data_IF_841855619095
#
_entry.id   IF_841855619095
#
_cell.length_a   1.000
_cell.length_b   1.000
_cell.length_c   1.000
_cell.angle_alpha   90.00
_cell.angle_beta   90.00
_cell.angle_gamma   90.00
#
_symmetry.space_group_name_H-M   'P 1'
#
loop_
_entity.id
_entity.type
_entity.pdbx_description
1 polymer ?
#
# COMPACT_ATOMS: atom_id res chain seq x y z
N UNK A 1 -15.25 4.56 21.82
CA UNK A 1 -15.43 4.61 19.97
C UNK A 1 -15.46 2.78 20.13
N UNK A 2 -16.75 2.27 18.92
CA UNK A 2 -16.56 1.00 19.47
C UNK A 2 -15.59 0.25 17.98
N UNK A 3 -14.55 -0.74 18.43
CA UNK A 3 -13.83 -1.29 17.43
C UNK A 3 -14.59 -2.07 16.43
N UNK A 4 -14.47 -2.83 15.72
CA UNK A 4 -14.78 -3.71 14.90
C UNK A 4 -14.31 -5.34 15.01
N UNK A 5 -14.79 -6.03 15.54
CA UNK A 5 -14.08 -7.71 15.61
C UNK A 5 -14.31 -8.42 14.78
N UNK A 6 -13.64 -9.19 13.98
CA UNK A 6 -13.92 -10.03 13.08
C UNK A 6 -12.87 -11.65 13.49
N UNK A 7 -13.60 -12.47 13.71
CA UNK A 7 -13.40 -13.46 13.79
C UNK A 7 -13.14 -14.48 12.78
N UNK A 8 -11.68 -15.33 13.03
CA UNK A 8 -11.65 -16.61 11.90
C UNK A 8 -13.13 -17.54 11.69
N UNK A 9 -12.64 -18.31 10.87
CA UNK A 9 -13.76 -19.23 10.14
C UNK A 9 -13.54 -20.95 10.97
N UNK A 10 -12.35 -20.57 11.06
CA UNK A 10 -12.01 -21.84 12.26
C UNK A 10 -12.10 -21.59 13.77
N UNK A 11 -12.68 -20.05 14.07
CA UNK A 11 -12.67 -19.93 15.67
C UNK A 11 -11.44 -20.03 16.44
N UNK A 12 -10.28 -20.53 16.34
CA UNK A 12 -9.02 -20.69 17.06
C UNK A 12 -8.26 -19.42 16.76
N UNK A 13 -8.15 -18.79 15.91
CA UNK A 13 -7.46 -17.45 16.43
C UNK A 13 -7.99 -16.07 17.42
N UNK A 14 -6.99 -15.24 17.32
CA UNK A 14 -7.60 -14.48 18.58
C UNK A 14 -8.49 -13.77 17.29
N UNK A 15 -9.57 -12.64 18.16
CA UNK A 15 -10.22 -11.90 17.04
C UNK A 15 -8.93 -10.64 16.68
N UNK A 16 -9.34 -10.32 14.94
CA UNK A 16 -8.81 -9.06 14.37
C UNK A 16 -9.71 -7.73 14.89
N UNK A 17 -9.35 -7.26 16.03
CA UNK A 17 -9.88 -5.95 16.34
C UNK A 17 -9.17 -4.87 15.36
N UNK A 18 -10.34 -4.42 14.65
CA UNK A 18 -9.54 -2.95 13.79
C UNK A 18 -10.38 -2.12 14.50
N UNK A 19 -9.33 -0.30 14.56
CA UNK A 19 -10.37 0.60 15.09
C UNK A 19 -10.54 1.49 13.90
N UNK A 20 -12.07 2.27 14.28
CA UNK A 20 -12.68 2.66 12.99
C UNK A 20 -12.18 3.05 11.73
N UNK A 21 -10.88 4.16 11.97
CA UNK A 21 -9.78 4.40 11.17
C UNK A 21 -9.67 3.43 10.21
N UNK A 22 -9.10 2.38 10.32
CA UNK A 22 -9.27 0.53 9.83
C UNK A 22 -9.91 0.29 8.66
N UNK A 23 -11.47 0.77 9.23
CA UNK A 23 -12.60 0.41 8.28
C UNK A 23 -12.95 0.94 6.93
N UNK A 24 -13.32 0.29 5.78
CA UNK A 24 -13.83 1.00 4.73
C UNK A 24 -14.82 2.14 5.07
N UNK A 25 -14.65 2.74 3.77
CA UNK A 25 -15.50 3.88 4.13
C UNK A 25 -16.93 4.07 4.21
N UNK A 26 -17.34 2.90 3.57
CA UNK A 26 -18.76 1.91 3.22
C UNK A 26 -19.30 1.50 4.55
N UNK A 27 -18.71 1.10 5.68
CA UNK A 27 -18.83 0.34 7.03
C UNK A 27 -19.49 1.64 8.00
N UNK A 28 -20.32 1.33 8.45
CA UNK A 28 -21.32 2.42 9.29
C UNK A 28 -20.42 2.52 10.09
N UNK A 29 -19.47 2.00 10.46
CA UNK A 29 -18.56 1.96 12.09
C UNK A 29 -17.65 2.98 11.69
N UNK A 30 -17.31 3.42 10.20
CA UNK A 30 -16.12 4.16 10.02
C UNK A 30 -16.24 5.20 10.66
N UNK A 31 -15.29 5.80 10.69
CA UNK A 31 -14.97 7.49 11.25
C UNK A 31 -13.23 7.56 11.26
N UNK A 32 -12.92 7.98 10.30
CA UNK A 32 -11.92 8.78 9.80
C UNK A 32 -11.63 10.09 10.69
N UNK A 33 -10.21 9.87 11.21
CA UNK A 33 -9.35 11.44 12.32
C UNK A 33 -7.78 11.33 11.86
N UNK A 34 -7.91 12.39 10.83
CA UNK A 34 -6.58 12.77 10.14
C UNK A 34 -5.37 13.00 11.15
N UNK A 35 -5.81 13.91 12.30
CA UNK A 35 -4.80 14.13 13.28
C UNK A 35 -4.28 12.74 14.02
N UNK A 36 -5.28 12.01 14.65
CA UNK A 36 -5.10 10.95 15.90
C UNK A 36 -4.74 9.89 15.05
N UNK A 37 -4.84 9.46 13.69
CA UNK A 37 -4.83 8.26 12.87
C UNK A 37 -4.01 8.49 11.70
N UNK A 38 -3.12 7.38 11.00
CA UNK A 38 -2.61 7.19 10.16
C UNK A 38 -3.29 7.30 8.89
N UNK A 39 -2.39 8.13 8.05
CA UNK A 39 -3.19 8.12 6.70
C UNK A 39 -4.18 7.54 6.06
N UNK A 40 -5.44 7.15 5.72
CA UNK A 40 -6.26 6.56 5.15
C UNK A 40 -5.33 6.01 3.64
N UNK A 41 -5.54 4.66 3.37
CA UNK A 41 -4.95 4.28 2.13
C UNK A 41 -5.60 4.86 0.97
N UNK A 42 -4.90 6.10 0.01
CA UNK A 42 -5.37 6.96 -0.80
C UNK A 42 -5.80 6.03 -2.34
N UNK A 43 -7.30 6.18 -2.72
CA UNK A 43 -7.51 5.45 -3.95
C UNK A 43 -6.64 5.47 -5.44
N UNK A 44 -5.53 6.07 -5.46
CA UNK A 44 -4.51 5.89 -6.62
C UNK A 44 -3.33 5.26 -5.86
N UNK A 45 -3.09 4.45 -4.77
CA UNK A 45 -2.50 3.48 -3.74
C UNK A 45 -3.11 1.93 -4.73
N UNK A 46 -4.64 2.22 -4.58
CA UNK A 46 -5.32 0.96 -4.85
C UNK A 46 -4.44 0.88 -6.44
N UNK A 47 -5.30 1.80 -6.99
CA UNK A 47 -5.03 1.79 -8.18
C UNK A 47 -3.89 1.45 -9.11
N UNK A 48 -2.52 1.62 -8.16
CA UNK A 48 -1.25 1.71 -8.66
C UNK A 48 -1.01 -0.25 -8.33
N UNK A 49 -1.92 -0.47 -7.40
CA UNK A 49 -1.67 -2.19 -6.97
C UNK A 49 -1.99 -2.82 -8.04
N UNK A 50 -3.14 -2.43 -8.55
CA UNK A 50 -3.95 -3.28 -9.50
C UNK A 50 -2.93 -2.79 -10.75
N UNK A 51 -2.80 -1.67 -10.80
CA UNK A 51 -1.84 -1.83 -12.12
C UNK A 51 -0.85 -2.51 -12.54
N UNK A 52 -0.04 -2.93 -11.34
CA UNK A 52 0.75 -3.81 -11.64
C UNK A 52 0.43 -5.25 -11.28
N UNK A 53 -0.10 -5.42 -10.72
CA UNK A 53 -1.27 -7.25 -10.85
C UNK A 53 -1.59 -7.16 -11.95
N UNK A 54 -2.16 -6.27 -12.54
CA UNK A 54 -2.93 -7.11 -14.31
C UNK A 54 -1.70 -6.52 -14.94
N UNK A 55 -0.55 -5.52 -14.92
CA UNK A 55 0.52 -5.94 -16.23
C UNK A 55 1.69 -7.02 -15.67
N UNK A 56 1.73 -7.44 -14.69
CA UNK A 56 2.72 -8.94 -14.20
C UNK A 56 3.56 -8.50 -13.94
N UNK A 57 4.40 -9.80 -14.19
CA UNK A 57 5.87 -9.41 -13.74
C UNK A 57 7.09 -8.77 -14.13
N UNK A 58 7.79 -7.76 -13.05
CA UNK A 58 8.70 -7.12 -13.13
C UNK A 58 10.25 -7.86 -13.92
N UNK A 59 10.86 -7.45 -14.49
CA UNK A 59 11.63 -8.23 -15.27
C UNK A 59 12.80 -8.23 -14.24
N UNK A 60 14.55 -8.52 -14.04
CA UNK A 60 15.63 -7.80 -13.66
C UNK A 60 16.41 -7.21 -14.74
N UNK A 61 16.16 -7.02 -15.56
CA UNK A 61 16.32 -6.35 -16.96
C UNK A 61 15.50 -4.82 -17.18
N UNK A 62 14.34 -4.95 -16.57
CA UNK A 62 13.57 -3.78 -17.06
C UNK A 62 13.91 -2.88 -15.07
N UNK A 63 15.21 -3.33 -14.49
CA UNK A 63 15.13 -2.52 -13.15
C UNK A 63 16.13 -1.53 -13.79
N UNK A 64 16.40 -0.15 -13.20
CA UNK A 64 17.58 0.97 -12.98
C UNK A 64 18.50 0.49 -12.43
N UNK A 65 19.68 0.93 -12.82
CA UNK A 65 20.93 0.31 -11.58
C UNK A 65 21.08 1.75 -10.82
N UNK A 66 21.43 3.15 -11.44
CA UNK A 66 21.76 4.30 -10.60
C UNK A 66 20.83 5.28 -10.05
N UNK A 67 19.75 4.95 -10.79
CA UNK A 67 18.85 6.00 -10.67
C UNK A 67 18.82 6.59 -9.25
N UNK A 68 18.68 7.95 -9.07
CA UNK A 68 18.55 8.84 -7.95
C UNK A 68 17.26 10.22 -8.37
N UNK A 69 16.65 9.76 -7.90
CA UNK A 69 15.25 10.61 -7.84
C UNK A 69 15.34 11.81 -7.36
N UNK A 70 15.95 11.93 -6.37
CA UNK A 70 16.36 13.17 -5.49
C UNK A 70 17.41 14.65 -6.39
N UNK A 71 18.20 13.81 -7.07
CA UNK A 71 19.03 14.67 -7.96
C UNK A 71 18.43 15.00 -9.03
N UNK A 72 17.40 13.72 -10.09
CA UNK A 72 17.10 14.20 -11.29
C UNK A 72 15.95 15.57 -10.89
N UNK A 73 16.11 15.62 -12.21
CA UNK A 73 14.91 17.15 -12.40
C UNK A 73 13.81 16.24 -13.11
N UNK A 74 12.37 16.35 -12.95
CA UNK A 74 11.43 15.97 -13.57
C UNK A 74 11.49 16.29 -15.26
N UNK A 75 11.82 17.83 -15.76
CA UNK A 75 12.36 18.07 -16.44
C UNK A 75 13.16 17.02 -17.64
N UNK A 76 13.67 16.02 -17.07
CA UNK A 76 15.35 15.00 -17.55
C UNK A 76 14.45 14.08 -18.42
N UNK A 77 15.39 13.43 -18.82
CA UNK A 77 14.28 12.57 -20.49
C UNK A 77 14.58 11.44 -19.50
N UNK A 78 13.51 10.33 -19.78
CA UNK A 78 13.03 9.04 -19.14
C UNK A 78 14.51 7.79 -18.98
N UNK A 79 14.54 8.19 -17.73
CA UNK A 79 15.56 6.84 -17.00
C UNK A 79 15.96 5.60 -18.05
N UNK A 80 14.83 5.14 -18.44
CA UNK A 80 14.63 4.02 -19.23
C UNK A 80 15.12 3.93 -20.24
N UNK A 81 14.59 5.00 -21.05
CA UNK A 81 14.99 5.63 -22.20
C UNK A 81 16.24 5.41 -22.21
N UNK A 82 16.59 6.25 -21.46
CA UNK A 82 18.53 6.68 -21.47
C UNK A 82 19.10 5.71 -21.12
N UNK A 83 18.65 4.51 -20.37
CA UNK A 83 19.40 3.16 -20.09
C UNK A 83 19.17 2.01 -21.16
N UNK A 84 18.68 2.74 -22.01
CA UNK A 84 18.01 1.56 -23.42
C UNK A 84 16.99 0.36 -23.13
N UNK A 85 16.44 0.39 -21.50
CA UNK A 85 15.72 -0.27 -20.97
C UNK A 85 14.07 -0.29 -21.57
N UNK A 86 13.30 -1.08 -21.46
CA UNK A 86 12.15 -1.83 -21.32
C UNK A 86 11.68 -0.68 -20.25
N UNK A 87 10.48 -0.10 -20.25
CA UNK A 87 9.62 0.29 -19.22
C UNK A 87 8.86 -1.24 -18.62
N UNK A 88 8.62 -0.80 -17.09
CA UNK A 88 7.73 -2.32 -16.81
C UNK A 88 6.41 -1.48 -17.25
N UNK A 89 5.42 -2.50 -17.81
CA UNK A 89 4.10 -2.30 -17.78
C UNK A 89 3.08 -1.57 -16.99
N UNK A 90 3.50 -2.16 -15.36
CA UNK A 90 2.88 -2.03 -14.83
C UNK A 90 3.10 -0.16 -14.32
N UNK A 91 4.07 0.19 -14.61
CA UNK A 91 5.16 1.63 -13.92
C UNK A 91 4.00 2.27 -15.49
N UNK A 92 4.08 2.02 -16.50
CA UNK A 92 3.51 2.40 -17.55
C UNK A 92 1.62 2.90 -17.43
N UNK A 93 1.01 2.18 -16.96
CA UNK A 93 -0.24 1.61 -16.48
C UNK A 93 -0.40 2.82 -15.25
N UNK A 94 0.15 2.91 -13.96
CA UNK A 94 0.37 3.79 -13.01
C UNK A 94 0.47 5.19 -13.65
N UNK A 95 1.45 5.51 -13.83
CA UNK A 95 1.66 7.38 -14.85
C UNK A 95 0.52 7.32 -15.69
N UNK A 96 -0.48 6.71 -15.60
CA UNK A 96 -1.87 6.73 -16.48
C UNK A 96 -3.01 7.11 -15.63
N UNK A 97 -3.17 6.03 -14.77
CA UNK A 97 -3.74 6.23 -13.45
C UNK A 97 -3.43 7.38 -12.86
N UNK A 98 -1.97 7.88 -12.54
CA UNK A 98 -1.35 9.07 -11.87
C UNK A 98 -2.61 10.23 -12.89
N UNK A 99 -2.54 10.68 -13.94
CA UNK A 99 -2.63 11.40 -14.65
C UNK A 99 -4.01 11.32 -15.26
N UNK A 100 -4.87 9.79 -15.19
CA UNK A 100 -6.53 10.24 -15.13
C UNK A 100 -7.28 10.67 -13.59
N UNK A 101 -6.44 10.42 -12.96
CA UNK A 101 -6.87 10.84 -11.67
C UNK A 101 -6.50 12.13 -11.29
N UNK A 102 -5.62 13.08 -11.68
CA UNK A 102 -5.52 14.36 -11.38
C UNK A 102 -6.31 14.70 -12.89
N UNK A 103 -6.79 14.20 -13.65
CA UNK A 103 -8.12 14.90 -14.47
C UNK A 103 -9.52 14.92 -13.89
N UNK A 104 -9.76 13.91 -13.03
CA UNK A 104 -10.70 13.32 -12.67
C UNK A 104 -10.88 14.12 -10.82
N UNK A 105 -9.72 14.80 -10.28
CA UNK A 105 -9.76 15.59 -9.17
C UNK A 105 -10.28 16.92 -9.19
N UNK A 106 -9.67 17.30 -10.91
CA UNK A 106 -10.19 18.74 -10.81
C UNK A 106 -11.84 18.90 -10.60
N UNK A 107 -12.38 18.30 -10.81
CA UNK A 107 -13.78 18.28 -10.95
C UNK A 107 -14.28 19.09 -9.09
N UNK A 108 -13.48 18.49 -8.76
CA UNK A 108 -13.54 18.80 -6.92
C UNK A 108 -12.82 20.49 -6.49
N UNK A 109 -11.69 20.45 -6.84
CA UNK A 109 -11.38 22.18 -6.63
C UNK A 109 -12.39 22.75 -7.57
N UNK A 110 -12.82 22.55 -8.55
CA UNK A 110 -13.68 23.72 -9.62
C UNK A 110 -15.18 23.40 -8.98
N UNK A 111 -15.73 22.66 -8.29
CA UNK A 111 -17.60 22.83 -6.96
C UNK A 111 -16.84 23.34 -5.54
N UNK A 112 -15.57 23.07 -5.04
CA UNK A 112 -15.43 24.05 -4.29
C UNK A 112 -14.98 25.73 -4.55
N UNK A 113 -14.51 26.00 -5.45
CA UNK A 113 -14.41 27.55 -5.92
C UNK A 113 -15.19 27.68 -6.18
N UNK A 114 -16.65 27.31 -6.80
CA UNK A 114 -17.58 27.63 -7.28
C UNK A 114 -18.80 28.00 -6.17
N UNK A 115 -18.48 26.84 -5.15
CA UNK A 115 -19.74 27.11 -3.98
C UNK A 115 -18.34 26.47 -3.02
N UNK A 116 -18.68 27.55 -1.93
CA UNK A 116 -17.54 27.07 -0.91
C UNK A 116 -18.17 26.37 0.18
N UNK A 117 -19.25 26.32 0.38
CA UNK A 117 -20.22 25.21 1.38
C UNK A 117 -20.59 23.95 0.72
N UNK A 118 -19.62 23.83 -0.53
CA UNK A 118 -20.39 22.70 -1.39
C UNK A 118 -20.34 21.23 -0.50
N UNK A 119 -21.04 20.13 -0.18
CA UNK A 119 -20.88 18.95 0.15
C UNK A 119 -19.26 17.95 -0.18
N UNK A 120 -18.35 17.36 0.64
CA UNK A 120 -17.71 16.43 0.35
C UNK A 120 -17.87 15.18 0.83
N UNK A 121 -18.90 14.37 0.68
CA UNK A 121 -19.38 12.88 0.75
C UNK A 121 -19.01 12.46 -0.34
N UNK A 122 -18.51 12.71 -1.18
CA UNK A 122 -18.42 11.67 -2.39
C UNK A 122 -16.96 12.07 -2.59
N UNK A 123 -16.06 12.68 -2.07
CA UNK A 123 -15.01 13.41 -2.08
C UNK A 123 -13.63 11.58 -1.24
N UNK A 124 -12.52 11.34 -2.42
CA UNK A 124 -12.15 10.96 -0.66
C UNK A 124 -11.48 11.44 0.09
N UNK A 125 -11.52 10.33 1.68
CA UNK A 125 -11.57 11.21 2.76
C UNK A 125 -10.19 12.34 2.90
N UNK A 126 -9.13 11.93 2.41
CA UNK A 126 -8.04 12.50 2.88
C UNK A 126 -8.22 13.86 2.06
N UNK A 127 -8.39 13.84 0.55
CA UNK A 127 -8.60 15.15 -0.31
C UNK A 127 -9.65 15.89 0.45
N UNK A 128 -10.87 15.01 0.58
CA UNK A 128 -12.02 15.97 1.46
C UNK A 128 -11.42 17.00 2.90
N UNK A 129 -10.78 15.99 3.87
CA UNK A 129 -10.07 16.85 4.51
C UNK A 129 -9.29 17.83 4.52
N UNK A 130 -8.08 17.63 3.33
CA UNK A 130 -7.38 18.82 2.57
C UNK A 130 -8.82 19.96 2.42
N UNK A 131 -9.31 19.82 1.14
CA UNK A 131 -10.09 20.74 0.86
C UNK A 131 -11.10 21.37 2.14
N UNK A 132 -11.23 20.69 3.10
CA UNK A 132 -11.86 21.77 4.37
C UNK A 132 -10.99 22.32 5.14
N UNK A 133 -9.80 21.94 5.02
CA UNK A 133 -8.86 22.84 5.79
C UNK A 133 -8.28 24.06 5.01
N UNK A 134 -8.35 24.00 3.44
CA UNK A 134 -8.96 25.30 2.81
C UNK A 134 -9.47 26.09 2.99
N UNK A 135 -11.02 25.54 3.25
CA UNK A 135 -11.82 26.45 3.80
C UNK A 135 -11.78 27.05 4.78
N UNK A 136 -11.16 26.72 5.97
CA UNK A 136 -11.10 26.98 7.17
C UNK A 136 -9.34 28.08 7.17
N UNK A 137 -9.04 28.63 6.54
CA UNK A 137 -8.16 29.44 6.31
C UNK A 137 -8.47 31.11 6.10
N UNK A 138 -7.67 32.06 6.20
CA UNK A 138 -7.51 33.15 6.12
C UNK A 138 -7.89 33.59 4.62
N UNK A 139 -7.57 33.13 3.82
CA UNK A 139 -7.50 33.29 2.09
C UNK A 139 -7.98 31.61 1.68
N UNK A 140 -9.29 31.39 1.65
CA UNK A 140 -9.51 29.83 1.75
C UNK A 140 -9.31 29.44 -0.28
N UNK A 141 -9.41 30.91 -1.01
CA UNK A 141 -8.97 30.68 -2.42
C UNK A 141 -7.39 30.49 -2.76
N UNK A 142 -6.55 31.09 -1.90
CA UNK A 142 -4.87 30.50 -2.30
C UNK A 142 -4.57 29.78 -1.86
N UNK A 143 -5.43 29.50 -0.51
CA UNK A 143 -5.12 27.65 -0.04
C UNK A 143 -5.72 26.72 -0.87
N UNK A 144 -6.92 26.97 -1.37
CA UNK A 144 -7.22 25.63 -2.78
C UNK A 144 -6.27 25.89 -3.93
N UNK A 145 -5.50 27.31 -4.61
CA UNK A 145 -4.96 27.00 -5.58
C UNK A 145 -3.50 26.53 -5.36
N UNK A 146 -3.25 26.62 -3.82
CA UNK A 146 -1.51 25.75 -3.49
C UNK A 146 -2.09 24.54 -3.29
N UNK A 147 -3.03 23.69 -2.65
CA UNK A 147 -3.99 22.48 -3.00
C UNK A 147 -3.64 21.74 -3.82
N UNK A 148 -4.42 22.53 -4.75
CA UNK A 148 -4.43 21.85 -6.46
C UNK A 148 -2.63 21.56 -7.02
N UNK A 149 -2.48 23.30 -6.88
CA UNK A 149 -1.07 23.00 -7.57
C UNK A 149 0.15 21.33 -6.91
N UNK A 150 0.09 21.46 -5.30
CA UNK A 150 0.44 20.18 -4.50
C UNK A 150 0.19 18.98 -5.06
N UNK A 151 -1.37 18.58 -5.76
CA UNK A 151 -1.77 17.57 -5.99
C UNK A 151 -1.19 17.29 -7.05
N UNK A 152 -1.32 18.18 -8.41
CA UNK A 152 -0.43 18.28 -9.55
C UNK A 152 0.71 17.60 -9.17
N UNK A 153 1.41 18.19 -8.54
CA UNK A 153 2.80 17.73 -8.58
C UNK A 153 2.67 16.23 -8.01
N UNK A 154 2.04 15.89 -7.07
CA UNK A 154 2.05 14.94 -6.26
C UNK A 154 1.62 13.44 -7.54
N UNK A 155 0.59 13.77 -8.78
CA UNK A 155 0.51 12.88 -9.39
C UNK A 155 1.44 13.27 -10.69
N UNK A 156 2.05 14.11 -10.90
CA UNK A 156 2.60 14.42 -12.25
C UNK A 156 4.25 13.45 -12.02
N UNK A 157 4.34 14.01 -10.61
CA UNK A 157 6.13 14.22 -10.47
C UNK A 157 6.15 13.10 -9.16
N UNK A 158 5.94 13.25 -7.96
CA UNK A 158 6.16 13.17 -7.19
C UNK A 158 6.37 11.49 -7.22
N UNK A 159 4.67 10.97 -7.54
CA UNK A 159 4.46 10.00 -6.96
C UNK A 159 5.23 8.98 -8.42
N UNK A 160 5.13 9.10 -9.76
CA UNK A 160 5.72 8.31 -10.65
C UNK A 160 7.68 8.28 -10.78
N UNK A 161 7.92 9.43 -10.42
CA UNK A 161 9.70 9.71 -9.98
C UNK A 161 9.93 9.73 -8.94
N UNK A 162 9.69 10.40 -7.99
CA UNK A 162 10.12 10.39 -6.67
C UNK A 162 9.76 9.01 -5.84
N UNK A 163 8.28 8.38 -6.07
CA UNK A 163 8.12 6.76 -5.37
C UNK A 163 8.37 5.99 -6.48
N UNK A 164 7.70 5.70 -7.72
CA UNK A 164 7.80 3.98 -7.97
C UNK A 164 9.31 3.66 -8.80
N UNK A 165 10.08 5.29 -9.31
CA UNK A 165 10.90 4.94 -9.76
C UNK A 165 12.29 4.54 -8.96
N UNK A 166 12.11 4.81 -7.97
CA UNK A 166 13.21 4.69 -6.48
C UNK A 166 12.43 3.51 -6.08
N UNK A 167 11.42 2.71 -6.37
CA UNK A 167 11.37 1.69 -6.09
C UNK A 167 11.63 0.24 -6.90
N UNK A 168 11.68 0.83 -8.40
CA UNK A 168 12.12 -0.07 -9.51
C UNK A 168 13.46 -0.07 -9.94
N UNK A 169 14.41 0.02 -8.95
CA UNK A 169 15.49 -0.11 -9.12
C UNK A 169 16.16 -1.57 -8.60
N UNK A 170 17.38 -2.46 -9.29
CA UNK A 170 18.08 -3.59 -8.75
C UNK A 170 18.72 -3.59 -7.17
N UNK A 171 18.56 -2.30 -7.04
CA UNK A 171 19.34 -2.30 -4.87
C UNK A 171 18.05 -2.18 -4.13
N UNK A 172 16.49 -2.05 -4.53
CA UNK A 172 15.70 -1.67 -3.95
C UNK A 172 14.34 -3.37 -4.11
N UNK A 173 13.51 -2.75 -5.57
CA UNK A 173 13.02 -4.42 -5.38
C UNK A 173 13.81 -5.37 -6.41
N UNK A 174 14.82 -5.01 -7.26
CA UNK A 174 15.55 -6.13 -7.57
C UNK A 174 16.30 -6.91 -6.25
N UNK A 175 16.09 -6.30 -5.25
CA UNK A 175 16.81 -7.54 -4.08
C UNK A 175 15.84 -8.21 -3.44
N UNK A 176 14.66 -8.18 -3.75
CA UNK A 176 13.35 -9.18 -3.43
C UNK A 176 13.12 -10.32 -4.86
N UNK A 177 14.10 -10.30 -5.91
CA UNK A 177 14.00 -11.04 -6.74
C UNK A 177 14.97 -12.15 -6.77
N UNK A 178 14.72 -13.17 -7.06
CA UNK A 178 16.00 -14.54 -7.18
C UNK A 178 16.62 -14.01 -8.26
N UNK A 179 18.42 -14.33 -8.34
CA UNK A 179 19.62 -14.33 -8.76
C UNK A 179 19.30 -14.52 -10.09
N UNK A 180 18.43 -15.13 -11.02
CA UNK A 180 18.18 -15.60 -12.22
C UNK A 180 18.00 -14.65 -13.33
N UNK A 181 19.08 -14.94 -14.34
CA UNK A 181 19.69 -13.94 -15.11
C UNK A 181 17.84 -14.08 -16.29
N UNK A 182 17.11 -13.26 -16.29
CA UNK A 182 16.88 -12.66 -17.61
C UNK A 182 15.35 -13.18 -17.69
N UNK A 183 14.78 -13.96 -16.91
CA UNK A 183 13.58 -14.46 -17.12
C UNK A 183 12.68 -13.92 -16.19
N UNK A 184 11.36 -13.81 -16.43
CA UNK A 184 10.15 -13.79 -15.69
C UNK A 184 10.64 -14.54 -14.30
N UNK A 185 10.56 -14.20 -12.80
CA UNK A 185 10.31 -14.73 -11.83
C UNK A 185 8.95 -15.12 -12.03
N UNK A 186 8.53 -16.92 -12.11
CA UNK A 186 6.78 -16.59 -11.90
C UNK A 186 7.01 -16.88 -10.10
N UNK A 187 5.40 -17.07 -10.10
CA UNK A 187 4.75 -16.70 -8.55
C UNK A 187 5.58 -17.79 -7.66
N UNK A 188 5.79 -18.95 -8.06
CA UNK A 188 6.36 -19.69 -7.15
C UNK A 188 8.17 -19.78 -6.92
N UNK A 189 8.77 -19.39 -7.90
CA UNK A 189 10.20 -18.70 -7.49
C UNK A 189 10.47 -17.72 -7.02
N UNK A 190 9.10 -17.02 -7.08
CA UNK A 190 9.41 -15.20 -5.97
C UNK A 190 8.71 -15.62 -4.51
N UNK A 191 7.66 -16.65 -4.63
CA UNK A 191 7.49 -17.22 -3.24
C UNK A 191 8.31 -18.48 -2.56
N UNK A 192 9.71 -19.06 -3.07
CA UNK A 192 10.72 -19.69 -2.72
C UNK A 192 11.22 -18.83 -1.68
N UNK A 193 11.75 -17.65 -2.02
CA UNK A 193 12.73 -16.29 -1.25
C UNK A 193 12.16 -15.46 -0.78
N UNK A 194 10.63 -15.53 -0.33
CA UNK A 194 9.83 -14.56 -0.15
C UNK A 194 8.50 -15.23 0.37
N UNK A 195 8.01 -15.40 1.58
CA UNK A 195 6.68 -15.78 2.20
C UNK A 195 5.48 -14.64 2.30
N UNK A 196 4.36 -14.75 2.29
CA UNK A 196 3.08 -14.22 3.21
C UNK A 196 2.59 -15.29 4.11
N UNK A 197 3.28 -15.22 5.61
CA UNK A 197 2.97 -15.74 5.92
C UNK A 197 1.72 -15.35 7.78
N UNK A 198 0.78 -16.47 7.45
CA UNK A 198 -0.20 -16.02 8.48
C UNK A 198 0.57 -16.39 10.04
N UNK A 199 0.31 -15.43 10.87
CA UNK A 199 1.18 -14.99 12.02
C UNK A 199 -0.25 -14.70 13.49
N UNK A 200 -0.15 -14.93 14.52
CA UNK A 200 -0.24 -14.14 15.73
C UNK A 200 0.38 -13.07 16.08
N UNK A 201 0.45 -11.77 16.27
CA UNK A 201 1.32 -10.56 16.51
C UNK A 201 1.06 -10.82 17.96
N UNK A 202 1.77 -10.76 18.84
CA UNK A 202 1.32 -10.61 20.37
C UNK A 202 2.58 -9.35 20.80
N UNK A 203 1.40 -8.16 22.03
CA UNK A 203 2.17 -7.43 22.82
C UNK A 203 3.85 -7.77 23.14
N UNK A 204 4.39 -7.03 23.39
CA UNK A 204 6.22 -7.40 23.87
C UNK A 204 6.48 -7.74 25.50
N UNK A 205 5.35 -7.48 26.18
CA UNK A 205 4.85 -8.03 27.50
C UNK A 205 4.17 -9.46 27.07
N UNK A 206 3.64 -9.75 26.46
CA UNK A 206 2.86 -11.10 26.39
C UNK A 206 3.71 -12.06 26.44
N UNK A 207 3.21 -13.43 27.27
CA UNK A 207 3.60 -14.21 27.10
C UNK A 207 2.89 -15.81 26.05
N UNK A 208 4.07 -15.75 24.77
CA UNK A 208 3.96 -16.47 23.72
C UNK A 208 3.19 -17.96 24.41
N UNK A 209 3.55 -18.88 25.62
CA UNK A 209 3.44 -19.69 25.48
C UNK A 209 2.30 -20.22 26.01
N UNK A 210 1.44 -18.90 26.29
CA UNK A 210 0.18 -18.63 26.98
C UNK A 210 -0.56 -18.28 25.65
N UNK A 211 -0.35 -17.68 24.86
CA UNK A 211 -1.14 -17.19 23.50
C UNK A 211 -1.73 -19.03 22.79
N UNK A 212 0.16 -19.28 23.12
CA UNK A 212 0.11 -20.93 21.89
C UNK A 212 -0.92 -22.08 22.77
N UNK A 213 -1.03 -21.98 23.83
CA UNK A 213 -2.27 -22.57 25.17
C UNK A 213 -3.50 -22.53 24.58
N UNK A 214 -3.94 -21.39 24.84
CA UNK A 214 -5.00 -20.41 24.84
C UNK A 214 -5.79 -20.66 23.20
N UNK A 215 -5.15 -20.62 22.08
CA UNK A 215 -5.67 -20.51 20.75
C UNK A 215 -4.90 -21.91 20.19
N UNK A 216 -4.62 -22.95 20.77
CA UNK A 216 -4.00 -24.49 20.65
C UNK A 216 -3.47 -23.81 19.19
N UNK A 217 -2.42 -23.04 18.90
CA UNK A 217 -1.78 -22.96 17.60
C UNK A 217 -0.22 -22.92 17.62
N UNK A 218 0.13 -23.25 16.72
CA UNK A 218 1.81 -23.72 16.65
C UNK A 218 2.84 -22.65 17.36
N UNK A 219 3.96 -22.46 18.04
CA UNK A 219 4.55 -21.21 18.78
C UNK A 219 5.51 -20.38 17.60
N UNK A 220 5.68 -21.61 16.39
CA UNK A 220 6.31 -20.80 15.63
C UNK A 220 5.96 -19.49 14.66
N UNK A 221 4.69 -19.71 15.03
CA UNK A 221 3.42 -18.91 13.88
C UNK A 221 2.90 -17.16 15.19
N UNK A 222 3.77 -17.71 16.57
CA UNK A 222 3.08 -16.24 17.51
C UNK A 222 4.77 -15.09 17.59
N UNK A 223 4.60 -14.31 17.36
CA UNK A 223 5.69 -13.19 17.26
C UNK A 223 5.44 -11.85 18.12
N UNK A 224 6.20 -11.65 18.50
CA UNK A 224 6.32 -10.09 19.15
C UNK A 224 6.29 -8.93 18.30
N UNK A 225 5.07 -8.11 18.14
CA UNK A 225 5.86 -6.85 17.14
C UNK A 225 6.92 -6.59 17.52
N UNK A 226 7.82 -6.13 18.05
CA UNK A 226 9.13 -5.61 18.40
C UNK A 226 9.92 -6.41 17.13
N UNK A 227 9.69 -7.93 16.92
CA UNK A 227 10.61 -8.49 16.55
C UNK A 227 9.87 -8.46 14.63
N UNK A 228 9.19 -7.88 14.35
CA UNK A 228 8.59 -7.02 13.10
C UNK A 228 9.45 -6.19 12.42
N UNK A 229 10.85 -6.30 12.27
CA UNK A 229 11.48 -5.00 11.45
C UNK A 229 12.57 -6.06 10.83
N UNK A 230 13.33 -5.18 10.05
CA UNK A 230 14.53 -5.41 9.26
C UNK A 230 15.76 -5.16 10.38
N UNK A 231 15.84 -3.77 10.88
CA UNK A 231 17.01 -4.01 11.51
C UNK A 231 16.82 -3.33 13.04
N UNK A 232 17.31 -2.78 13.48
CA UNK A 232 17.97 -2.51 15.35
C UNK A 232 17.74 -0.84 15.07
N UNK A 233 17.67 0.22 13.75
CA UNK A 233 18.01 1.45 13.49
C UNK A 233 17.13 1.67 13.00
N UNK A 234 16.19 1.70 12.19
CA UNK A 234 15.20 2.03 12.04
C UNK A 234 13.35 1.25 12.71
N UNK A 235 12.87 1.99 13.15
CA UNK A 235 11.69 1.28 13.67
C UNK A 235 10.61 1.40 12.07
N UNK A 236 10.10 0.15 11.96
CA UNK A 236 8.85 -0.02 11.49
C UNK A 236 7.81 0.39 12.15
N UNK A 237 6.86 0.74 11.89
CA UNK A 237 5.52 1.38 12.81
C UNK A 237 4.49 -0.02 13.03
N UNK A 238 4.72 -0.33 14.55
CA UNK A 238 4.17 -1.35 14.85
C UNK A 238 2.60 -1.41 14.83
N UNK A 239 1.99 -2.86 14.58
CA UNK A 239 0.67 -3.06 14.46
C UNK A 239 -0.50 -1.84 15.76
N UNK A 240 0.38 -1.94 16.83
CA UNK A 240 -0.12 -1.20 17.72
C UNK A 240 -0.24 0.37 17.45
N UNK A 241 1.00 0.96 17.21
CA UNK A 241 0.87 2.55 16.15
C UNK A 241 -0.83 2.36 15.19
N UNK A 242 -1.12 1.56 14.43
CA UNK A 242 -1.93 1.52 13.79
C UNK A 242 -3.56 1.76 14.87
N UNK A 243 -3.34 0.86 16.07
CA UNK A 243 -4.94 0.97 16.95
C UNK A 243 -5.26 -0.28 16.94
N UNK A 244 -4.18 -1.43 16.60
CA UNK A 244 -4.96 -2.49 15.93
C UNK A 244 -4.11 -3.28 17.57
N UNK A 245 -5.71 -4.11 18.19
CA UNK A 245 -5.56 -4.50 19.25
C UNK A 245 -4.93 -5.77 18.87
N UNK A 246 -3.70 -6.28 20.07
CA UNK A 246 -3.12 -7.39 20.36
C UNK A 246 -3.79 -8.19 21.58
N UNK A 247 -3.85 -9.50 21.08
CA UNK A 247 -2.79 -10.22 19.80
C UNK A 247 -4.04 -10.58 18.55
N UNK A 248 -3.09 -10.40 17.77
CA UNK A 248 -3.72 -10.37 16.21
C UNK A 248 -3.39 -11.00 14.95
N UNK A 249 -3.99 -12.05 14.27
CA UNK A 249 -3.86 -12.38 13.13
C UNK A 249 -3.78 -11.70 12.40
N UNK A 250 -2.29 -11.62 11.76
CA UNK A 250 -2.03 -10.72 10.81
C UNK A 250 -1.15 -11.74 9.46
N UNK A 251 -1.06 -10.93 8.17
CA UNK A 251 -0.26 -11.79 7.29
C UNK A 251 1.27 -10.71 7.76
N UNK A 252 2.38 -11.37 7.59
CA UNK A 252 3.24 -11.40 7.70
C UNK A 252 4.31 -11.19 6.51
N UNK A 253 5.24 -10.67 5.54
CA UNK A 253 5.47 -10.82 4.52
C UNK A 253 7.27 -11.18 5.30
N UNK A 254 7.90 -12.08 4.76
CA UNK A 254 8.86 -12.76 5.14
C UNK A 254 10.02 -12.57 3.69
N UNK A 255 11.21 -11.81 3.81
CA UNK A 255 11.50 -11.22 2.40
C UNK A 255 13.01 -12.03 2.61
N UNK A 256 13.75 -12.36 1.03
CA UNK A 256 15.01 -12.77 1.05
C UNK A 256 15.80 -11.80 1.89
N UNK A 257 15.98 -10.63 2.41
CA UNK A 257 17.02 -9.57 2.65
C UNK A 257 16.90 -10.64 4.60
N UNK A 258 15.74 -11.18 4.90
CA UNK A 258 15.94 -11.23 6.31
C UNK A 258 14.87 -10.85 6.93
N UNK A 259 13.60 -9.76 6.42
CA UNK A 259 13.19 -8.41 7.19
C UNK A 259 12.27 -9.27 7.21
N UNK A 260 10.83 -8.86 8.43
CA UNK A 260 9.88 -9.36 8.49
C UNK A 260 9.08 -8.14 8.47
N UNK A 261 8.02 -7.68 7.77
CA UNK A 261 7.38 -6.97 7.61
C UNK A 261 5.74 -6.96 7.97
N UNK A 262 5.16 -6.99 8.52
CA UNK A 262 3.22 -6.71 8.27
C UNK A 262 2.50 -6.12 7.41
N UNK A 263 1.67 -6.51 7.00
CA UNK A 263 0.44 -6.27 6.01
C UNK A 263 -0.60 -5.54 6.52
N UNK A 264 -0.63 -4.53 7.37
CA UNK A 264 -1.74 -4.00 8.45
C UNK A 264 -2.79 -3.73 7.67
N UNK A 265 -3.85 -4.17 8.08
CA UNK A 265 -5.18 -3.97 7.18
C UNK A 265 -5.57 -2.49 8.50
N UNK A 266 -5.52 -1.88 7.01
CA UNK A 266 -5.79 0.03 7.00
C UNK A 266 -7.00 0.39 5.80
N UNK A 267 -7.80 0.97 6.42
CA UNK A 267 -9.21 1.57 5.29
C UNK A 267 -9.56 0.50 4.74
N UNK A 268 -9.82 0.32 3.30
CA UNK A 268 -10.37 -0.73 2.65
C UNK A 268 -8.94 -1.94 2.03
N UNK A 269 -7.82 -1.65 2.57
CA UNK A 269 -7.05 -2.92 2.25
C UNK A 269 -5.82 -2.86 2.97
N UNK A 270 -4.51 -3.81 2.55
CA UNK A 270 -3.90 -4.09 3.43
C UNK A 270 -2.44 -2.55 3.35
N UNK A 271 -1.52 -2.33 4.17
CA UNK A 271 -0.50 -1.19 4.10
C UNK A 271 0.80 -1.90 4.76
N UNK A 272 2.03 -1.67 4.04
CA UNK A 272 2.70 -2.42 4.51
C UNK A 272 3.81 -1.61 5.99
N UNK A 273 4.17 -2.07 6.47
CA UNK A 273 4.48 -1.39 7.84
C UNK A 273 6.03 -0.97 7.84
N UNK A 274 6.56 -1.61 6.53
CA UNK A 274 8.28 -1.37 6.26
C UNK A 274 8.58 0.53 6.55
N UNK A 275 9.55 1.06 7.12
CA UNK A 275 9.92 2.03 7.68
C UNK A 275 10.23 3.21 6.45
N UNK A 276 10.46 2.30 4.75
CA UNK A 276 10.45 3.36 3.87
C UNK A 276 8.69 3.84 3.74
N UNK A 277 7.50 2.97 3.71
CA UNK A 277 6.21 3.13 3.34
C UNK A 277 5.96 4.68 4.20
N UNK A 278 6.82 4.73 5.47
CA UNK A 278 5.83 5.54 6.25
C UNK A 278 6.39 6.57 6.93
N UNK A 279 7.97 7.10 6.16
CA UNK A 279 9.28 8.17 6.59
C UNK A 279 8.46 9.63 5.76
N UNK A 280 7.75 8.95 4.35
CA UNK A 280 7.08 10.00 3.70
C UNK A 280 6.02 9.98 3.17
N UNK A 281 4.78 10.82 3.35
CA UNK A 281 3.08 11.00 2.83
C UNK A 281 3.29 10.63 1.18
N UNK A 282 3.53 11.03 0.51
CA UNK A 282 3.70 10.69 -0.96
C UNK A 282 4.23 9.37 -1.15
N UNK A 283 5.01 8.92 -0.50
CA UNK A 283 5.27 7.11 -0.95
C UNK A 283 4.30 6.26 -0.57
N UNK A 284 3.85 6.35 -2.36
CA UNK A 284 2.18 5.69 -2.42
C UNK A 284 2.58 4.05 -2.42
N UNK A 285 3.84 3.51 -2.86
CA UNK A 285 4.35 1.76 -2.99
C UNK A 285 5.33 1.85 -2.34
N UNK A 286 5.80 0.61 -1.79
CA UNK A 286 6.87 0.42 -1.65
C UNK A 286 7.64 -1.12 -2.16
N UNK A 287 8.79 -1.17 -2.05
CA UNK A 287 9.04 -2.57 -2.94
C UNK A 287 8.24 -3.78 -2.33
N UNK A 288 7.59 -3.99 -1.00
CA UNK A 288 7.06 -5.20 -0.57
C UNK A 288 5.89 -4.92 -1.16
N UNK A 289 4.88 -3.92 -1.21
CA UNK A 289 3.49 -3.92 -2.19
C UNK A 289 3.88 -4.35 -3.39
N UNK A 290 5.08 -3.90 -4.07
CA UNK A 290 5.10 -4.03 -5.46
C UNK A 290 5.27 -5.64 -5.53
N UNK A 291 5.83 -6.17 -4.81
CA UNK A 291 6.20 -7.64 -4.67
C UNK A 291 4.53 -8.84 -4.80
N UNK A 292 3.50 -7.67 -3.44
CA UNK A 292 2.58 -8.18 -3.17
C UNK A 292 1.52 -8.43 -4.21
N UNK A 293 1.75 -7.16 -5.22
CA UNK A 293 0.78 -6.54 -5.98
C UNK A 293 1.34 -7.72 -7.28
N UNK A 294 2.28 -7.82 -7.50
CA UNK A 294 3.16 -9.07 -8.67
C UNK A 294 2.66 -10.33 -8.31
N UNK A 295 2.50 -10.69 -6.87
CA UNK A 295 1.64 -12.03 -6.28
C UNK A 295 0.66 -12.18 -6.73
N UNK A 296 -0.16 -10.89 -5.98
CA UNK A 296 -1.80 -11.05 -5.68
C UNK A 296 -2.36 -11.24 -7.20
N UNK A 297 -1.80 -10.20 -8.37
CA UNK A 297 -1.94 -10.56 -9.51
C UNK A 297 -2.11 -12.33 -10.35
N UNK A 298 -0.76 -12.32 -10.30
CA UNK A 298 -0.42 -13.69 -10.63
C UNK A 298 -1.78 -14.60 -10.37
N UNK A 299 -2.14 -14.77 -8.99
CA UNK A 299 -2.84 -15.61 -8.37
C UNK A 299 -4.26 -15.36 -8.86
N UNK A 300 -4.90 -13.55 -9.74
CA UNK A 300 -6.04 -12.94 -10.13
C UNK A 300 -6.68 -13.18 -8.75
N UNK A 301 -6.20 -12.38 -7.90
CA UNK A 301 -6.75 -12.52 -6.44
C UNK A 301 -6.82 -10.98 -6.04
N UNK A 302 -7.50 -10.17 -4.93
CA UNK A 302 -7.45 -9.01 -4.40
C UNK A 302 -7.17 -9.29 -3.18
N UNK A 303 -6.96 -10.88 -2.65
CA UNK A 303 -6.52 -11.26 -1.68
C UNK A 303 -4.57 -11.98 -1.87
N UNK A 304 -4.13 -11.35 -0.78
CA UNK A 304 -2.83 -12.03 -0.79
C UNK A 304 -2.87 -13.87 -0.19
N UNK A 305 -2.23 -14.84 -1.12
CA UNK A 305 -2.14 -16.20 -0.37
C UNK A 305 -1.41 -15.85 0.59
N UNK A 306 -2.02 -16.70 1.48
CA UNK A 306 -0.96 -17.36 3.15
C UNK A 306 -0.22 -18.71 2.61
N UNK A 307 1.19 -18.28 1.65
CA UNK A 307 2.02 -19.23 1.42
C UNK A 307 2.56 -20.21 2.64
N UNK A 308 2.60 -20.06 4.12
CA UNK A 308 2.85 -20.51 5.20
C UNK A 308 2.05 -20.47 6.08
N UNK A 309 1.81 -21.04 7.12
CA UNK A 309 1.42 -20.89 8.62
C UNK A 309 0.35 -21.00 8.69
N UNK A 310 -0.59 -19.93 9.69
CA UNK A 310 -2.18 -19.52 10.33
C UNK A 310 -3.16 -19.63 9.18
N UNK A 311 -3.99 -19.66 9.04
CA UNK A 311 -5.33 -19.12 7.97
C UNK A 311 -5.82 -18.05 8.76
N UNK A 312 -5.30 -16.75 7.90
CA UNK A 312 -5.80 -15.82 9.12
C UNK A 312 -7.37 -15.21 8.07
N UNK A 313 -7.98 -14.21 8.95
CA UNK A 313 -9.21 -13.86 8.31
C UNK A 313 -9.10 -13.07 7.08
N UNK A 314 -9.98 -12.90 6.25
CA UNK A 314 -9.94 -12.32 4.90
C UNK A 314 -9.16 -10.82 5.07
N UNK A 315 -10.05 -10.49 6.11
CA UNK A 315 -9.79 -8.82 6.17
C UNK A 315 -7.93 -8.36 6.83
N UNK A 316 -7.61 -9.78 7.15
CA UNK A 316 -6.10 -9.40 7.35
C UNK A 316 -5.29 -9.65 5.96
N UNK A 317 -5.88 -10.50 4.55
CA UNK A 317 -5.30 -10.66 3.33
C UNK A 317 -5.83 -9.59 2.17
N UNK A 318 -6.96 -9.25 2.50
CA UNK A 318 -7.33 -8.32 1.54
C UNK A 318 -6.22 -6.89 1.19
N UNK A 319 -5.75 -7.06 -0.16
CA UNK A 319 -4.75 -6.46 -0.56
C UNK A 319 -5.45 -4.63 -0.85
N UNK A 320 -6.16 -5.24 -1.71
CA UNK A 320 -6.80 -4.05 -2.62
C UNK A 320 -8.38 -3.83 -2.13
N UNK A 321 -9.09 -2.48 -2.63
CA UNK A 321 -10.25 -2.41 -2.18
C UNK A 321 -11.48 -2.91 -3.21
N UNK A 322 -12.08 -3.90 -2.93
CA UNK A 322 -13.01 -4.21 -4.10
C UNK A 322 -13.60 -3.72 -4.60
N UNK A 323 -14.50 -2.36 -4.04
CA UNK A 323 -15.16 -1.56 -4.41
C UNK A 323 -13.94 -0.24 -5.94
N UNK A 324 -12.83 -0.02 -5.32
CA UNK A 324 -12.01 0.11 -6.51
C UNK A 324 -11.44 -0.95 -7.50
N UNK A 325 -11.27 -2.15 -7.29
CA UNK A 325 -11.03 -3.50 -7.87
C UNK A 325 -11.96 -3.23 -8.90
N UNK A 326 -13.58 -3.21 -8.66
CA UNK A 326 -14.46 -3.86 -9.57
C UNK A 326 -14.57 -2.87 -10.69
N UNK A 327 -13.88 -1.49 -10.47
CA UNK A 327 -14.30 -1.01 -11.46
C UNK A 327 -13.17 -0.04 -12.37
N UNK A 328 -11.60 -0.92 -11.85
CA UNK A 328 -10.56 -0.47 -12.56
C UNK A 328 -10.70 -1.24 -14.00
N UNK A 329 -10.12 -0.52 -14.23
CA UNK A 329 -9.59 -0.84 -16.11
C UNK A 329 -8.27 0.01 -16.62
N UNK A 330 -6.96 -1.35 -16.21
CA UNK A 330 -5.79 -0.92 -16.43
C UNK A 330 -5.61 -0.16 -17.93
N UNK A 331 -5.33 0.58 -18.42
CA UNK A 331 -5.12 0.80 -19.94
C UNK A 331 -3.86 1.90 -20.15
N UNK A 332 -3.50 1.87 -20.94
CA UNK A 332 -2.52 2.86 -21.52
C UNK A 332 -3.10 3.85 -22.75
N UNK A 333 -3.59 5.02 -23.20
CA UNK A 333 -4.11 5.89 -23.97
C UNK A 333 -3.91 4.99 -25.63
N UNK A 334 -2.80 4.35 -25.76
CA UNK A 334 -2.29 3.73 -26.53
C UNK A 334 -3.15 2.49 -26.95
N UNK A 335 -3.65 1.93 -26.12
CA UNK A 335 -4.91 0.43 -26.10
C UNK A 335 -5.88 0.47 -26.48
N UNK A 336 -6.24 1.74 -26.10
CA UNK A 336 -7.69 2.33 -26.29
C UNK A 336 -8.14 2.57 -27.56
N UNK A 337 -7.02 2.58 -28.95
CA UNK A 337 -7.51 2.78 -30.15
C UNK A 337 -6.85 2.02 -31.38
N UNK A 338 -6.92 0.88 -30.73
CA UNK A 338 -6.68 -0.89 -31.27
C UNK A 338 -7.88 -1.62 -31.93
#
# INVERSE_FOLDING_TARGET
MTTRRIHSSKGSLPPLSLPPGALAKTDQQHRYDVDDKPPTIEPIEHRIRLDFMTAGPVHRSQLLDQYNPWTADSSEADPWREAGQSKPFGLLYAEESCRRTLAEERRYYDRVEADPSAELDDVPAFLAHRLQMCRETDDPSAALEEERARRERWYSTVIPWMNLYHVLKRSSYGSLLPPSVGRSADIDELTEHNAFVGMVVVDDGADVRTVVREHEIPGRFVVHERNLSSSAVECAPLPSDFGIDLPAPLLVGEYASGSRYPLLPWSDGLVCSCPYKHDRLWRVLCKHELLASIIAGGVDSIFLPVTRGLDIPHRARRFVSPAIASRHTPRTNSELHR
#
